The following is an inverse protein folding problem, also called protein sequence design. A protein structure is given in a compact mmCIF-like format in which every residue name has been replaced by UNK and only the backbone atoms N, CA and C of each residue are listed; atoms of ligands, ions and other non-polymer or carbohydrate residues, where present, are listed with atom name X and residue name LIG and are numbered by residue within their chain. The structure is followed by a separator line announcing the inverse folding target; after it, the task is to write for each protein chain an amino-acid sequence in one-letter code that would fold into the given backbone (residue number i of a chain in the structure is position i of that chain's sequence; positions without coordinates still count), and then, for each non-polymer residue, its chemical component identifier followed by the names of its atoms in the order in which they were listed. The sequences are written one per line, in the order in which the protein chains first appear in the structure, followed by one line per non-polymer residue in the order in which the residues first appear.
data_IF_931312890516
#
_entry.id   IF_931312890516
#
_cell.length_a   1.000
_cell.length_b   1.000
_cell.length_c   1.000
_cell.angle_alpha   90.00
_cell.angle_beta   90.00
_cell.angle_gamma   90.00
#
_symmetry.space_group_name_H-M   'P 1'
#
loop_
_entity.id
_entity.type
_entity.pdbx_description
1 polymer ?
#
# COMPACT_ATOMS: atom_id res chain seq x y z
N UNK A 1 7.50 3.80 27.47
CA UNK A 1 6.37 2.86 26.51
C UNK A 1 7.12 2.26 25.75
N UNK A 2 6.44 0.80 24.83
CA UNK A 2 7.37 -0.24 24.34
C UNK A 2 7.10 0.53 22.49
N UNK A 3 7.66 1.09 21.73
CA UNK A 3 7.75 1.41 20.76
C UNK A 3 7.22 0.65 19.59
N UNK A 4 5.80 0.91 19.05
CA UNK A 4 5.76 -0.28 17.83
C UNK A 4 5.16 0.77 16.97
N UNK A 5 5.29 0.08 15.95
CA UNK A 5 4.48 0.67 14.36
C UNK A 5 3.12 0.89 14.66
N UNK A 6 2.25 1.86 14.36
CA UNK A 6 0.99 0.85 14.00
C UNK A 6 0.55 0.27 13.11
N UNK A 7 -0.03 -1.08 12.66
CA UNK A 7 -0.53 -1.40 12.15
C UNK A 7 -1.12 -1.31 10.81
N UNK A 8 -1.94 0.34 11.09
CA UNK A 8 -2.69 1.08 10.49
C UNK A 8 -1.81 1.74 9.24
N UNK A 9 -0.31 1.97 9.70
CA UNK A 9 0.23 2.84 9.01
C UNK A 9 0.95 2.40 8.33
N UNK A 10 1.39 0.59 8.43
CA UNK A 10 1.79 -0.35 7.72
C UNK A 10 0.70 -0.88 6.74
N UNK A 11 -0.17 -0.84 7.12
CA UNK A 11 -1.25 -0.67 5.60
C UNK A 11 -1.12 0.50 4.84
N UNK A 12 -1.13 1.99 5.76
CA UNK A 12 -1.51 2.84 4.06
C UNK A 12 0.06 3.22 4.11
N UNK A 13 1.08 3.17 4.32
CA UNK A 13 2.26 2.67 3.75
C UNK A 13 2.65 1.69 2.09
N UNK A 14 1.67 0.49 2.43
CA UNK A 14 1.79 -0.69 1.09
C UNK A 14 0.89 0.00 0.46
N UNK A 15 -0.53 0.99 0.67
CA UNK A 15 -1.67 1.80 0.23
C UNK A 15 -0.96 2.72 -0.85
N UNK A 16 0.17 4.00 -0.43
CA UNK A 16 0.63 4.66 -1.40
C UNK A 16 1.85 4.34 -2.06
N UNK A 17 2.27 2.65 -1.78
CA UNK A 17 3.09 2.12 -2.80
C UNK A 17 2.38 1.46 -4.14
N UNK A 18 1.21 1.22 -3.48
CA UNK A 18 0.07 1.18 -4.83
C UNK A 18 -0.21 1.99 -5.38
N UNK A 19 -0.26 3.28 -4.99
CA UNK A 19 -1.03 4.49 -5.58
C UNK A 19 0.18 4.82 -6.46
N UNK A 20 1.55 4.81 -6.17
CA UNK A 20 3.24 5.03 -7.10
C UNK A 20 2.95 4.35 -7.95
N UNK A 21 2.57 2.72 -8.20
CA UNK A 21 2.62 1.71 -9.15
C UNK A 21 1.52 2.73 -10.23
N UNK A 22 0.33 2.92 -10.00
CA UNK A 22 -0.83 3.45 -10.77
C UNK A 22 -0.22 4.87 -10.90
N UNK A 23 0.32 5.91 -10.49
CA UNK A 23 0.58 7.35 -11.28
C UNK A 23 2.00 6.61 -11.94
N UNK A 24 2.52 6.05 -11.78
CA UNK A 24 3.76 5.44 -12.83
C UNK A 24 3.20 5.31 -14.16
N UNK A 25 1.69 5.23 -14.46
CA UNK A 25 1.15 4.79 -15.55
C UNK A 25 0.32 5.79 -16.49
N UNK A 26 0.77 6.78 -15.76
CA UNK A 26 -0.15 8.49 -16.23
C UNK A 26 0.98 9.34 -16.70
N UNK A 27 1.05 10.31 -17.76
CA UNK A 27 1.78 10.92 -18.17
C UNK A 27 2.21 12.40 -16.88
N UNK A 28 1.21 12.83 -16.46
CA UNK A 28 1.42 13.65 -15.99
C UNK A 28 0.94 12.93 -13.74
N UNK A 29 1.50 12.51 -13.08
CA UNK A 29 1.14 12.04 -12.10
C UNK A 29 0.93 12.59 -10.99
N UNK A 30 1.77 13.88 -10.86
CA UNK A 30 1.53 15.17 -10.27
C UNK A 30 -0.08 15.67 -10.41
N UNK A 31 -0.64 15.72 -10.83
CA UNK A 31 -1.83 16.51 -10.97
C UNK A 31 -3.10 15.13 -10.50
N UNK A 32 -2.52 14.18 -10.03
CA UNK A 32 -3.31 12.82 -9.61
C UNK A 32 -3.90 12.88 -7.83
N UNK A 33 -4.74 13.02 -7.16
CA UNK A 33 -5.28 12.12 -5.72
C UNK A 33 -4.95 11.07 -5.66
N UNK A 34 -4.47 10.17 -5.14
CA UNK A 34 -4.91 8.80 -4.48
C UNK A 34 -5.73 8.85 -3.41
N UNK A 35 -7.15 7.59 -3.68
CA UNK A 35 -8.03 7.72 -2.26
C UNK A 35 -8.05 6.35 -2.45
N UNK A 36 -8.01 6.44 -1.21
CA UNK A 36 -8.51 4.74 -0.41
C UNK A 36 -10.07 4.05 -0.34
N UNK A 37 -10.16 3.11 -1.30
CA UNK A 37 -11.22 2.78 -1.67
C UNK A 37 -11.77 1.68 -0.57
N UNK A 38 -11.16 0.59 -0.47
CA UNK A 38 -10.87 -0.31 0.04
C UNK A 38 -9.81 -1.23 0.63
N UNK A 39 -9.75 -1.71 2.10
CA UNK A 39 -9.04 -2.43 2.70
C UNK A 39 -10.19 -4.13 3.06
N UNK A 40 -9.34 -4.92 2.00
CA UNK A 40 -9.72 -6.65 2.49
C UNK A 40 -8.49 -7.37 3.45
N UNK A 41 -9.41 -8.65 4.08
CA UNK A 41 -7.95 -9.84 4.06
C UNK A 41 -7.19 -9.14 4.97
N UNK A 42 -6.80 -8.03 6.05
CA UNK A 42 -5.38 -7.33 6.74
C UNK A 42 -4.97 -8.33 7.47
N UNK A 43 -4.13 -8.69 7.81
CA UNK A 43 -3.25 -9.48 8.77
C UNK A 43 -2.11 -8.83 8.99
N UNK A 44 -1.96 -8.74 10.72
CA UNK A 44 -0.76 -8.25 11.83
C UNK A 44 -0.06 -9.94 11.78
N UNK A 45 1.14 -10.27 11.45
CA UNK A 45 1.53 -11.54 12.14
C UNK A 45 2.39 -10.84 12.75
N UNK A 46 3.55 -9.83 12.98
CA UNK A 46 4.73 -9.54 13.70
C UNK A 46 4.64 -8.25 13.71
N UNK A 47 5.20 -7.66 15.27
CA UNK A 47 5.72 -6.03 15.73
C UNK A 47 6.50 -5.84 14.53
N UNK A 48 6.23 -4.75 13.69
CA UNK A 48 7.35 -3.94 13.56
C UNK A 48 8.00 -2.55 14.61
N UNK A 49 9.14 -2.44 14.83
CA UNK A 49 9.72 -1.44 15.82
C UNK A 49 11.07 -0.60 15.13
N UNK A 50 11.15 0.78 15.91
CA UNK A 50 12.62 1.38 15.60
C UNK A 50 13.69 0.62 15.09
N UNK A 51 14.09 1.09 14.12
CA UNK A 51 15.73 -0.08 13.18
C UNK A 51 15.40 -1.17 12.44
N UNK A 52 13.49 -1.67 12.49
CA UNK A 52 13.42 -2.28 11.32
C UNK A 52 13.23 -1.67 10.22
N UNK A 53 13.53 -2.31 9.24
CA UNK A 53 13.97 -2.42 7.64
C UNK A 53 12.33 -2.64 7.08
N UNK A 54 11.29 -1.81 6.71
CA UNK A 54 9.77 -2.31 5.72
C UNK A 54 10.52 -2.66 4.11
N UNK A 55 10.09 -3.79 3.69
CA UNK A 55 9.96 -4.07 2.44
C UNK A 55 8.60 -4.32 2.01
N UNK A 56 8.04 -3.30 1.20
CA UNK A 56 6.46 -3.42 0.89
C UNK A 56 6.63 -3.87 -0.82
N UNK A 57 6.23 -5.42 -0.96
CA UNK A 57 5.77 -5.63 -2.24
C UNK A 57 4.26 -6.18 -2.85
N UNK A 58 3.94 -5.16 -3.53
CA UNK A 58 2.48 -4.82 -3.91
C UNK A 58 2.53 -5.24 -5.52
N UNK A 59 1.46 -6.38 -5.70
CA UNK A 59 1.25 -6.65 -7.15
C UNK A 59 -0.48 -6.69 -7.40
N UNK A 60 -0.57 -6.03 -8.67
CA UNK A 60 -1.73 -6.31 -9.57
C UNK A 60 -2.41 -7.00 -9.23
N UNK A 61 -3.15 -7.64 -8.81
CA UNK A 61 -4.86 -8.65 -8.63
C UNK A 61 -5.60 -8.91 -9.79
N UNK A 62 -5.78 -7.53 -10.22
CA UNK A 62 -6.17 -7.08 -11.40
C UNK A 62 -5.53 -5.92 -12.54
N UNK A 63 -6.15 -6.08 -13.90
CA UNK A 63 -5.54 -4.85 -14.62
C UNK A 63 -6.03 -3.83 -14.35
N UNK A 64 -5.38 -2.43 -14.58
CA UNK A 64 -5.81 -1.11 -13.86
C UNK A 64 -7.01 -0.92 -14.86
N UNK A 65 -7.88 -0.09 -14.12
CA UNK A 65 -9.41 -0.01 -14.97
C UNK A 65 -9.51 1.37 -14.47
N UNK A 66 -10.14 2.47 -15.09
CA UNK A 66 -10.91 4.03 -14.59
C UNK A 66 -10.28 4.75 -12.85
N UNK A 67 -8.85 4.02 -13.60
CA UNK A 67 -7.91 4.79 -12.40
C UNK A 67 -8.25 4.17 -10.93
N UNK A 68 -8.62 2.58 -10.96
CA UNK A 68 -8.54 1.75 -9.68
C UNK A 68 -7.61 0.82 -9.94
N UNK A 69 -6.87 1.14 -8.73
CA UNK A 69 -6.09 -0.08 -8.57
C UNK A 69 -6.18 -1.06 -7.53
N UNK A 70 -6.01 -2.45 -7.85
CA UNK A 70 -6.76 -3.65 -6.58
C UNK A 70 -5.43 -4.25 -6.75
N UNK A 71 -4.61 -4.60 -5.65
CA UNK A 71 -3.77 -5.06 -5.42
C UNK A 71 -3.49 -5.97 -4.07
N UNK A 72 -2.28 -6.98 -4.05
CA UNK A 72 -2.41 -7.47 -2.97
C UNK A 72 -0.58 -7.50 -2.09
N UNK A 73 -1.08 -6.84 -1.05
CA UNK A 73 0.36 -5.96 -0.76
C UNK A 73 0.69 -7.25 0.45
N UNK A 74 1.85 -6.88 1.01
CA UNK A 74 2.91 -7.87 1.26
C UNK A 74 3.93 -7.04 2.10
N UNK A 75 3.93 -7.03 3.92
CA UNK A 75 5.17 -6.26 3.79
C UNK A 75 5.75 -6.95 4.91
N UNK A 76 7.50 -7.04 4.80
CA UNK A 76 8.38 -7.14 4.95
C UNK A 76 8.90 -6.71 6.08
N UNK A 77 9.45 -7.20 7.66
CA UNK A 77 10.49 -6.65 8.31
C UNK A 77 11.96 -7.23 8.35
N UNK A 78 12.90 -7.12 8.22
CA UNK A 78 13.78 -7.99 8.17
C UNK A 78 13.82 -8.97 7.49
N UNK A 79 12.91 -9.54 6.21
CA UNK A 79 13.00 -10.79 5.59
C UNK A 79 11.14 -11.20 6.12
N UNK A 80 10.99 -11.28 7.08
CA UNK A 80 9.91 -11.98 7.65
C UNK A 80 8.76 -11.26 7.23
N UNK A 81 7.86 -12.16 7.14
CA UNK A 81 6.05 -11.17 6.70
C UNK A 81 5.38 -10.80 7.97
N UNK A 82 5.56 -9.24 8.05
CA UNK A 82 4.85 -8.79 9.32
C UNK A 82 3.32 -8.28 8.86
N UNK A 83 3.15 -8.13 7.76
CA UNK A 83 1.42 -7.94 7.60
C UNK A 83 0.82 -8.14 5.94
N UNK A 84 0.03 -8.52 6.12
CA UNK A 84 -0.72 -8.73 4.46
C UNK A 84 -1.99 -8.06 4.19
N UNK A 85 -2.59 -7.17 3.07
CA UNK A 85 -3.67 -6.77 2.85
C UNK A 85 -3.81 -7.06 1.76
N UNK A 86 -5.29 -7.00 1.14
CA UNK A 86 -5.90 -6.54 0.29
C UNK A 86 -6.68 -4.98 -0.17
N UNK A 87 -5.80 -4.34 -1.28
CA UNK A 87 -5.70 -3.07 -1.06
C UNK A 87 -6.58 -2.46 -2.50
N UNK A 88 -7.54 -1.67 -2.44
CA UNK A 88 -8.30 -0.65 -3.95
C UNK A 88 -8.08 0.48 -2.93
N UNK A 89 -7.16 0.84 -4.55
CA UNK A 89 -7.23 2.72 -4.61
C UNK A 89 -7.66 3.49 -5.62
N UNK A 90 -8.04 4.38 -5.55
CA UNK A 90 -8.33 5.06 -7.53
C UNK A 90 -8.08 6.55 -7.45
N UNK A 91 -7.08 6.50 -8.59
CA UNK A 91 -6.55 7.85 -8.69
C UNK A 91 -7.37 8.70 -9.77
N UNK A 92 -7.62 10.17 -9.37
CA UNK A 92 -8.41 10.83 -9.23
C UNK A 92 -7.84 12.32 -10.07
N UNK A 93 -8.14 12.67 -11.31
CA UNK A 93 -6.98 13.99 -11.31
C UNK A 93 -8.07 15.39 -10.57
N UNK A 94 -6.51 15.92 -10.23
CA UNK A 94 -7.14 16.84 -9.74
C UNK A 94 -7.18 18.64 -10.67
N UNK A 95 -8.46 18.46 -11.26
CA UNK A 95 -8.41 19.79 -12.33
C UNK A 95 -7.99 18.72 -13.83
#
# INVERSE_FOLDING_TARGET
GAPVMPGVLIVEAMAQTGGILVLSTVPDPENYLTFFMKIDNVKFKQKVVPGDTLIFKCDLITPIRRGICHMQGYAYANGKLCAEAELMAQITKEK
#
